data_IF_252265390910
#
_entry.id   IF_252265390910
#
_cell.length_a   1.000
_cell.length_b   1.000
_cell.length_c   1.000
_cell.angle_alpha   90.00
_cell.angle_beta   90.00
_cell.angle_gamma   90.00
#
_symmetry.space_group_name_H-M   'P 1'
#
loop_
_entity.id
_entity.type
_entity.pdbx_description
1 polymer ?
#
# COMPACT_ATOMS: atom_id res chain seq x y z
N UNK A 1 -49.78 -7.78 24.25
CA UNK A 1 -49.14 -9.13 23.29
C UNK A 1 -49.06 -9.29 22.12
N UNK A 2 -50.05 -9.25 21.12
CA UNK A 2 -50.05 -9.59 20.09
C UNK A 2 -49.53 -8.11 18.97
N UNK A 3 -49.60 -7.08 19.36
CA UNK A 3 -48.78 -6.04 18.88
C UNK A 3 -47.24 -5.77 19.10
N UNK A 4 -46.80 -6.12 20.03
CA UNK A 4 -45.76 -6.85 20.60
C UNK A 4 -44.60 -7.91 19.81
N UNK A 5 -45.51 -8.62 19.65
CA UNK A 5 -45.17 -10.32 18.92
C UNK A 5 -44.85 -9.64 17.69
N UNK A 6 -45.81 -8.98 16.99
CA UNK A 6 -45.71 -8.28 15.38
C UNK A 6 -44.33 -7.05 15.38
N UNK A 7 -44.35 -6.52 15.84
CA UNK A 7 -43.15 -5.65 15.91
C UNK A 7 -41.94 -6.25 16.09
N UNK A 8 -41.90 -7.50 17.15
CA UNK A 8 -40.46 -8.42 17.48
C UNK A 8 -40.23 -8.72 16.20
N UNK A 9 -40.93 -9.46 15.96
CA UNK A 9 -40.79 -10.70 14.12
C UNK A 9 -40.78 -9.47 13.11
N UNK A 10 -40.97 -8.24 13.12
CA UNK A 10 -40.77 -7.16 12.26
C UNK A 10 -39.23 -6.86 12.37
N UNK A 11 -38.35 -6.60 13.50
CA UNK A 11 -37.32 -6.67 14.10
C UNK A 11 -36.76 -7.16 13.64
N UNK A 12 -36.37 -8.51 13.88
CA UNK A 12 -36.29 -9.83 13.78
C UNK A 12 -35.99 -10.06 11.82
N UNK A 13 -36.63 -10.03 11.44
CA UNK A 13 -36.91 -10.08 10.24
C UNK A 13 -35.82 -8.82 9.18
N UNK A 14 -35.97 -7.54 9.52
CA UNK A 14 -35.26 -6.73 9.35
C UNK A 14 -33.45 -7.03 9.86
N UNK A 15 -33.36 -7.77 11.14
CA UNK A 15 -32.21 -8.16 11.21
C UNK A 15 -31.25 -9.21 10.30
N UNK A 16 -32.44 -10.22 10.33
CA UNK A 16 -32.00 -11.45 8.90
C UNK A 16 -31.39 -10.43 7.91
N UNK A 17 -32.35 -9.47 7.47
CA UNK A 17 -32.06 -9.47 5.98
C UNK A 17 -30.62 -8.42 6.03
N UNK A 18 -30.53 -7.36 7.06
CA UNK A 18 -29.61 -7.07 7.46
C UNK A 18 -28.00 -7.98 7.44
N UNK A 19 -28.04 -8.45 7.84
CA UNK A 19 -27.20 -10.31 8.24
C UNK A 19 -26.87 -10.66 7.09
N UNK A 20 -28.09 -10.76 6.28
CA UNK A 20 -27.98 -11.65 4.64
C UNK A 20 -26.92 -10.73 3.95
N UNK A 21 -27.26 -9.62 3.32
CA UNK A 21 -27.30 -8.42 2.87
C UNK A 21 -25.51 -8.26 3.43
N UNK A 22 -25.28 -7.97 4.32
CA UNK A 22 -23.45 -8.23 5.17
C UNK A 22 -23.06 -8.86 4.70
N UNK A 23 -23.51 -10.63 4.73
CA UNK A 23 -22.80 -12.06 4.08
C UNK A 23 -22.52 -11.33 2.67
N UNK A 24 -23.61 -11.06 1.93
CA UNK A 24 -23.35 -11.08 0.73
C UNK A 24 -22.30 -10.54 0.24
N UNK A 25 -22.33 -8.91 0.45
CA UNK A 25 -21.25 -7.70 0.53
C UNK A 25 -20.08 -8.30 0.75
N UNK A 26 -19.66 -9.17 2.19
CA UNK A 26 -18.21 -9.12 2.35
C UNK A 26 -17.87 -9.81 1.83
N UNK A 27 -18.70 -11.03 0.81
CA UNK A 27 -18.12 -12.44 0.21
C UNK A 27 -17.99 -11.90 -1.11
N UNK A 28 -18.04 -11.02 -1.51
CA UNK A 28 -17.97 -9.93 -2.88
C UNK A 28 -15.89 -10.10 -2.91
N UNK A 29 -15.83 -10.62 -4.34
CA UNK A 29 -14.21 -10.63 -4.83
C UNK A 29 -13.43 -9.17 -4.13
N UNK A 30 -13.51 -8.35 -4.32
CA UNK A 30 -12.50 -7.54 -3.56
C UNK A 30 -12.60 -7.06 -2.33
N UNK A 31 -13.21 -8.27 -1.52
CA UNK A 31 -12.57 -8.56 0.22
C UNK A 31 -11.70 -9.70 0.25
N UNK A 32 -11.08 -9.89 -0.96
CA UNK A 32 -10.59 -11.28 -0.76
C UNK A 32 -10.88 -12.30 0.24
N UNK A 33 -10.02 -12.80 0.18
CA UNK A 33 -10.18 -14.51 1.27
C UNK A 33 -9.10 -14.74 2.27
N UNK A 34 -9.30 -14.89 3.50
CA UNK A 34 -8.31 -15.63 4.54
C UNK A 34 -6.88 -16.64 4.05
N UNK A 35 -6.29 -16.44 4.53
CA UNK A 35 -5.31 -17.84 4.36
C UNK A 35 -5.78 -19.07 4.93
N UNK A 36 -5.44 -20.13 4.18
CA UNK A 36 -5.95 -21.82 4.38
C UNK A 36 -4.56 -22.17 3.85
N UNK A 37 -5.16 -24.08 4.32
CA UNK A 37 -4.46 -24.71 4.07
C UNK A 37 -2.59 -24.56 3.59
N UNK A 38 -1.70 -25.07 3.35
CA UNK A 38 -0.73 -24.94 2.98
C UNK A 38 0.23 -23.53 3.42
N UNK A 39 -0.49 -22.57 3.03
CA UNK A 39 -0.49 -21.42 2.95
C UNK A 39 -0.89 -20.78 4.40
N UNK A 40 -1.69 -21.03 4.81
CA UNK A 40 -2.12 -21.06 7.11
C UNK A 40 -0.68 -21.71 7.37
N UNK A 41 -0.29 -22.89 6.68
CA UNK A 41 1.03 -23.87 7.73
C UNK A 41 2.02 -22.95 7.99
N UNK A 42 2.14 -22.60 6.46
CA UNK A 42 3.25 -21.70 6.11
C UNK A 42 3.44 -19.96 7.37
N UNK A 43 2.08 -19.17 7.35
CA UNK A 43 2.49 -18.42 8.12
C UNK A 43 2.26 -19.01 9.51
N UNK A 44 1.64 -19.77 10.23
CA UNK A 44 1.97 -20.18 11.34
C UNK A 44 3.34 -20.19 11.85
N UNK A 45 3.99 -20.91 11.00
CA UNK A 45 5.74 -20.84 11.12
C UNK A 45 6.65 -19.78 11.06
N UNK A 46 5.98 -18.40 10.93
CA UNK A 46 6.18 -17.04 10.64
C UNK A 46 6.64 -16.39 12.20
N UNK A 47 7.87 -16.05 12.56
CA UNK A 47 8.12 -15.33 14.12
C UNK A 47 7.42 -14.24 14.53
N UNK A 48 6.60 -13.57 13.35
CA UNK A 48 5.75 -12.10 13.66
C UNK A 48 4.33 -12.75 13.92
N UNK A 49 3.78 -14.39 13.39
CA UNK A 49 2.67 -14.82 13.77
C UNK A 49 2.38 -15.53 15.37
N UNK A 50 1.35 -14.27 15.89
CA UNK A 50 0.85 -14.45 17.29
C UNK A 50 0.05 -14.76 17.69
N UNK A 51 -0.91 -15.60 18.20
CA UNK A 51 -2.29 -14.98 18.84
C UNK A 51 -3.41 -14.90 17.10
N UNK A 52 -2.84 -15.99 16.77
CA UNK A 52 -3.66 -16.20 15.60
C UNK A 52 -4.19 -15.20 14.18
N UNK A 53 -2.62 -13.92 14.57
CA UNK A 53 -2.47 -13.49 13.69
C UNK A 53 -0.81 -12.49 13.55
N UNK A 54 -0.63 -11.54 12.37
CA UNK A 54 0.90 -11.23 12.29
C UNK A 54 0.97 -10.05 13.44
N UNK A 55 1.90 -9.82 14.29
CA UNK A 55 2.53 -8.63 14.74
C UNK A 55 3.99 -7.56 14.91
N UNK A 56 3.59 -6.63 14.77
CA UNK A 56 4.98 -5.48 14.36
C UNK A 56 5.77 -6.12 15.93
N UNK A 57 6.86 -5.96 15.60
CA UNK A 57 8.00 -5.91 16.51
C UNK A 57 7.57 -5.38 17.65
N UNK A 58 7.57 -4.44 17.86
CA UNK A 58 7.03 -3.37 18.88
C UNK A 58 5.18 -2.96 19.08
N UNK A 59 4.91 -3.29 20.23
CA UNK A 59 3.43 -2.81 20.04
C UNK A 59 2.69 -1.50 19.40
N UNK A 60 2.03 -1.95 18.50
CA UNK A 60 1.06 -1.24 17.87
C UNK A 60 -0.15 -0.60 17.47
N UNK A 61 -0.76 -0.08 18.90
CA UNK A 61 -2.20 0.26 18.65
C UNK A 61 -2.38 1.07 17.37
N UNK A 62 -3.10 0.41 16.64
CA UNK A 62 -3.81 1.67 15.81
C UNK A 62 -4.14 3.01 15.89
N UNK A 63 -4.85 3.06 16.65
CA UNK A 63 -5.38 4.27 17.00
C UNK A 63 -4.69 4.89 18.76
N UNK A 64 -3.74 5.93 18.69
CA UNK A 64 -3.54 6.68 19.76
C UNK A 64 -4.08 7.57 20.38
N UNK A 65 -4.97 8.21 19.77
CA UNK A 65 -6.03 9.23 20.45
C UNK A 65 -6.97 8.67 21.57
N UNK A 66 -6.84 9.87 22.15
CA UNK A 66 -7.95 9.68 22.99
C UNK A 66 -9.60 9.27 22.97
N UNK A 67 -9.75 9.97 21.67
CA UNK A 67 -11.63 9.28 21.34
C UNK A 67 -11.41 8.33 20.81
N UNK A 68 -12.80 7.78 21.32
CA UNK A 68 -13.45 6.45 21.05
C UNK A 68 -13.74 6.30 19.72
N UNK A 69 -13.71 4.95 19.35
CA UNK A 69 -13.96 4.80 17.95
C UNK A 69 -15.01 5.32 17.25
N UNK A 70 -16.33 5.64 18.27
CA UNK A 70 -17.67 5.96 17.44
C UNK A 70 -17.27 7.85 17.01
N UNK A 71 -16.13 8.20 18.34
CA UNK A 71 -16.10 9.87 17.77
C UNK A 71 -15.56 10.23 16.58
N UNK A 72 -14.57 9.22 16.59
CA UNK A 72 -13.23 9.04 15.09
C UNK A 72 -13.99 9.09 13.80
N UNK A 73 -15.33 7.88 14.05
CA UNK A 73 -16.15 7.94 13.01
C UNK A 73 -16.93 9.01 12.22
N UNK A 74 -17.63 9.57 13.71
CA UNK A 74 -18.48 10.76 13.31
C UNK A 74 -18.06 11.76 12.89
N UNK A 75 -16.54 12.07 13.32
CA UNK A 75 -14.93 13.01 13.07
C UNK A 75 -14.89 12.44 11.44
N UNK A 76 -14.97 11.42 10.86
CA UNK A 76 -14.42 10.97 9.74
C UNK A 76 -15.41 11.21 8.79
N UNK A 77 -16.75 10.75 9.50
CA UNK A 77 -18.01 10.97 8.46
C UNK A 77 -18.53 12.51 8.10
N UNK A 78 -18.50 13.29 9.34
CA UNK A 78 -18.86 14.52 9.90
C UNK A 78 -18.18 16.10 9.88
N UNK A 79 -16.97 15.42 10.31
CA UNK A 79 -15.96 16.65 10.89
C UNK A 79 -15.78 17.32 9.35
N UNK A 80 -15.07 19.05 9.77
CA UNK A 80 -14.56 19.66 8.85
C UNK A 80 -13.61 19.92 8.90
N UNK A 81 -12.38 19.20 7.75
CA UNK A 81 -11.50 19.25 7.50
C UNK A 81 -11.06 19.86 6.14
N UNK A 82 -10.68 21.17 6.21
CA UNK A 82 -10.40 21.79 5.20
C UNK A 82 -9.66 21.61 4.37
N UNK A 83 -9.03 21.74 3.06
CA UNK A 83 -8.56 21.81 2.19
C UNK A 83 -7.67 19.92 1.90
N UNK A 84 -8.95 19.22 2.04
CA UNK A 84 -8.34 17.75 2.50
C UNK A 84 -8.42 17.12 0.32
N UNK A 85 -8.98 18.13 -0.55
CA UNK A 85 -9.23 18.00 -1.61
C UNK A 85 -8.70 19.10 -2.68
N UNK A 86 -8.26 18.86 -3.31
CA UNK A 86 -7.50 19.93 -4.29
C UNK A 86 -8.92 20.28 -5.27
N UNK A 87 -9.25 21.91 -5.17
CA UNK A 87 -10.01 22.75 -5.84
C UNK A 87 -9.69 22.44 -7.23
N UNK A 88 -8.53 22.37 -7.68
CA UNK A 88 -8.27 22.19 -9.53
C UNK A 88 -7.84 20.85 -9.55
N UNK A 89 -8.04 20.46 -10.90
CA UNK A 89 -7.06 19.20 -11.01
C UNK A 89 -5.49 19.48 -10.88
N UNK A 90 -4.89 18.28 -10.45
CA UNK A 90 -3.71 17.90 -10.32
C UNK A 90 -3.15 17.63 -11.35
N UNK A 91 -1.79 18.65 -12.32
CA UNK A 91 -1.17 18.85 -13.27
C UNK A 91 -0.10 17.66 -13.20
N UNK A 92 -0.78 16.65 -14.45
CA UNK A 92 -0.04 15.34 -14.53
C UNK A 92 0.30 15.42 -16.45
N UNK A 93 1.17 14.35 -16.60
CA UNK A 93 1.62 14.14 -17.82
C UNK A 93 1.36 12.75 -18.24
N UNK A 94 0.96 12.55 -19.66
CA UNK A 94 0.54 11.40 -20.13
C UNK A 94 1.71 10.90 -21.00
N UNK A 95 2.40 9.79 -20.83
CA UNK A 95 3.17 9.23 -21.60
C UNK A 95 3.19 7.79 -22.20
N UNK A 96 3.92 7.32 -23.43
CA UNK A 96 3.01 6.28 -23.71
C UNK A 96 4.70 4.93 -23.04
N UNK A 97 4.15 4.50 -22.19
CA UNK A 97 4.58 3.57 -21.20
C UNK A 97 5.26 2.37 -21.65
N UNK A 98 4.78 1.98 -22.88
CA UNK A 98 5.51 0.73 -23.46
C UNK A 98 6.11 0.69 -24.61
N UNK A 99 6.58 1.85 -24.32
CA UNK A 99 8.24 1.81 -25.51
C UNK A 99 9.22 3.08 -24.61
N UNK A 100 9.34 3.01 -23.58
CA UNK A 100 10.53 3.11 -22.43
C UNK A 100 11.61 2.66 -22.76
N UNK A 101 12.78 3.79 -22.63
CA UNK A 101 14.22 2.97 -23.29
C UNK A 101 14.63 2.23 -22.18
N UNK A 102 14.83 0.77 -22.77
CA UNK A 102 15.38 -0.38 -21.83
C UNK A 102 16.47 0.22 -21.24
N UNK A 103 17.41 0.99 -21.88
CA UNK A 103 18.83 1.01 -21.10
C UNK A 103 19.04 2.33 -20.12
N UNK A 104 17.85 2.64 -19.49
CA UNK A 104 17.48 3.74 -18.40
C UNK A 104 17.10 3.33 -17.43
N UNK A 105 17.22 3.76 -16.11
CA UNK A 105 16.50 3.49 -14.76
C UNK A 105 15.68 4.27 -14.80
N UNK A 106 14.34 4.31 -14.83
CA UNK A 106 13.21 5.19 -14.96
C UNK A 106 12.13 4.92 -14.04
N UNK A 107 11.37 5.79 -13.66
CA UNK A 107 10.41 5.83 -12.55
C UNK A 107 9.25 6.90 -13.48
N UNK A 108 7.83 6.38 -13.01
CA UNK A 108 6.69 6.58 -13.52
C UNK A 108 5.65 6.95 -12.24
N UNK A 109 5.12 7.94 -11.40
CA UNK A 109 4.54 7.89 -10.62
C UNK A 109 3.22 7.95 -11.03
N UNK A 110 2.12 7.35 -10.41
CA UNK A 110 0.96 7.29 -10.71
C UNK A 110 -0.17 7.96 -9.99
N UNK A 111 0.26 8.84 -8.52
CA UNK A 111 -0.15 9.27 -7.28
C UNK A 111 -0.09 8.14 -6.30
N UNK A 112 -0.27 8.44 -5.42
CA UNK A 112 -0.94 7.52 -3.94
C UNK A 112 0.47 6.47 -4.02
N UNK A 113 0.55 5.50 -3.59
CA UNK A 113 1.46 4.39 -3.43
C UNK A 113 1.97 3.68 -4.80
N UNK A 114 1.24 4.24 -5.78
CA UNK A 114 1.25 3.76 -7.12
C UNK A 114 2.48 4.21 -7.76
N UNK A 115 3.31 3.02 -8.55
CA UNK A 115 4.12 3.68 -9.68
C UNK A 115 5.19 2.40 -9.88
N UNK A 116 5.49 2.94 -11.53
CA UNK A 116 6.57 2.38 -12.40
C UNK A 116 7.63 2.13 -12.14
N UNK A 117 8.22 1.50 -11.78
CA UNK A 117 9.83 1.44 -11.58
C UNK A 117 10.71 0.78 -12.92
N UNK A 118 11.32 1.11 -13.45
CA UNK A 118 12.59 0.23 -14.63
C UNK A 118 13.97 -0.10 -14.25
N UNK A 119 14.32 -0.86 -14.25
CA UNK A 119 15.38 -1.35 -13.45
C UNK A 119 16.60 -2.31 -14.15
N UNK A 120 17.59 -1.95 -14.59
CA UNK A 120 18.10 -2.79 -15.58
C UNK A 120 17.39 -3.55 -16.57
N UNK A 121 16.50 -2.89 -17.36
CA UNK A 121 15.61 -3.20 -18.06
C UNK A 121 14.36 -3.86 -18.26
N UNK A 122 14.54 -4.23 -16.59
CA UNK A 122 13.21 -4.81 -15.85
C UNK A 122 11.71 -3.79 -15.41
N UNK A 123 10.53 -4.13 -15.79
CA UNK A 123 9.45 -3.40 -15.30
C UNK A 123 9.06 -3.63 -14.02
N UNK A 124 9.10 -2.85 -13.05
CA UNK A 124 8.69 -3.49 -11.45
C UNK A 124 7.14 -2.54 -11.40
N UNK A 125 6.41 -2.79 -11.36
CA UNK A 125 4.90 -2.23 -10.46
C UNK A 125 4.99 -2.43 -9.78
N UNK A 126 4.72 -1.23 -8.51
CA UNK A 126 4.69 -1.22 -7.27
C UNK A 126 2.84 -0.63 -6.93
N UNK A 127 2.34 -1.40 -5.77
CA UNK A 127 1.01 -1.25 -5.16
C UNK A 127 0.14 -0.54 -6.04
N UNK A 128 -0.11 -1.13 -7.53
CA UNK A 128 -1.08 -0.13 -8.18
C UNK A 128 -2.50 -0.42 -8.36
N UNK A 129 -2.90 0.99 -7.47
CA UNK A 129 -4.68 1.38 -7.92
C UNK A 129 -5.00 2.58 -8.85
N UNK A 130 -5.52 2.40 -10.03
CA UNK A 130 -5.93 2.80 -10.65
C UNK A 130 -7.23 3.17 -10.92
N UNK A 131 -8.15 2.41 -10.00
CA UNK A 131 -9.33 2.70 -9.51
C UNK A 131 -10.12 3.76 -8.17
N UNK A 132 -10.18 2.51 -7.35
CA UNK A 132 -10.43 3.07 -5.91
C UNK A 132 -9.87 2.56 -4.57
N UNK A 133 -8.94 3.36 -3.76
CA UNK A 133 -8.96 3.15 -2.30
C UNK A 133 -9.75 2.54 -1.62
N UNK A 134 -10.80 1.93 -1.41
CA UNK A 134 -11.83 1.38 -0.66
C UNK A 134 -12.88 0.16 -1.91
N UNK A 135 -13.12 -0.41 -0.98
CA UNK A 135 -14.19 -1.52 -1.65
C UNK A 135 -15.31 -1.36 -2.83
N UNK A 136 -16.08 0.36 -2.48
CA UNK A 136 -16.57 0.39 -3.21
C UNK A 136 -16.41 2.13 -4.05
N UNK A 137 -16.19 2.10 -5.07
CA UNK A 137 -15.98 3.48 -5.39
C UNK A 137 -16.63 4.66 -5.15
N UNK A 138 -18.05 4.86 -4.62
CA UNK A 138 -18.35 5.61 -3.62
C UNK A 138 -17.62 6.16 -2.75
N UNK A 139 -17.10 5.48 -2.05
CA UNK A 139 -16.18 5.58 -0.48
C UNK A 139 -14.94 6.22 -0.44
N UNK A 140 -14.25 5.82 -1.92
CA UNK A 140 -13.13 6.51 -1.77
C UNK A 140 -13.04 7.06 -3.67
N UNK A 141 -13.19 8.70 -3.90
CA UNK A 141 -12.81 8.44 -5.05
C UNK A 141 -11.06 9.34 -5.60
N UNK A 142 -10.46 9.08 -6.74
CA UNK A 142 -8.87 9.62 -6.71
C UNK A 142 -9.82 11.27 -6.98
N UNK A 143 -8.53 12.19 -6.58
CA UNK A 143 -8.52 13.87 -6.69
C UNK A 143 -8.75 13.58 -8.38
N UNK A 144 -9.49 14.70 -8.83
CA UNK A 144 -9.74 15.13 -9.95
C UNK A 144 -8.57 15.14 -11.09
N UNK A 145 -8.56 14.54 -11.99
CA UNK A 145 -7.59 14.40 -13.16
C UNK A 145 -6.06 13.02 -13.02
N UNK A 146 -6.42 12.87 -11.78
CA UNK A 146 -5.37 11.83 -11.32
C UNK A 146 -5.50 10.27 -11.74
N UNK A 147 -6.76 10.11 -12.24
CA UNK A 147 -7.50 8.79 -12.62
C UNK A 147 -7.25 8.47 -14.33
N UNK A 148 -6.22 8.93 -14.74
CA UNK A 148 -5.75 8.87 -16.52
C UNK A 148 -5.43 7.40 -16.83
N UNK A 149 -4.11 7.00 -15.91
CA UNK A 149 -3.49 5.55 -16.53
C UNK A 149 -4.44 4.69 -15.85
N UNK A 150 -4.32 3.45 -16.44
CA UNK A 150 -5.38 2.43 -16.19
C UNK A 150 -4.24 1.50 -17.00
N UNK A 151 -5.18 0.12 -16.84
CA UNK A 151 -4.17 -0.86 -16.74
C UNK A 151 -3.98 -1.03 -18.06
N UNK A 152 -4.88 -0.71 -18.87
CA UNK A 152 -4.38 -0.70 -20.60
C UNK A 152 -3.32 -0.35 -20.84
N UNK A 153 -2.82 1.07 -20.29
CA UNK A 153 -1.53 2.12 -20.58
C UNK A 153 -0.22 1.02 -20.38
N UNK A 154 -0.42 0.45 -19.01
CA UNK A 154 1.01 -0.38 -18.45
C UNK A 154 1.61 -1.49 -19.86
N UNK A 155 3.27 -1.23 -19.81
CA UNK A 155 3.81 -2.45 -20.43
C UNK A 155 3.14 -4.00 -19.74
N UNK A 156 4.38 -5.06 -20.33
CA UNK A 156 4.04 -5.69 -19.73
C UNK A 156 5.11 -5.78 -18.52
N UNK A 157 4.46 -6.33 -17.68
CA UNK A 157 5.11 -6.57 -16.53
C UNK A 157 6.04 -7.63 -15.65
N UNK A 158 7.34 -6.60 -15.66
CA UNK A 158 7.94 -8.39 -14.77
C UNK A 158 7.58 -8.91 -13.77
N UNK A 159 7.53 -7.81 -12.73
CA UNK A 159 7.43 -8.04 -11.32
C UNK A 159 6.24 -6.65 -11.07
N UNK A 160 5.01 -7.67 -10.29
CA UNK A 160 4.25 -6.71 -10.04
C UNK A 160 4.73 -6.97 -8.23
N UNK A 161 4.80 -5.87 -7.74
CA UNK A 161 5.31 -5.90 -6.14
C UNK A 161 3.99 -5.35 -5.04
N UNK A 162 3.57 -5.75 -4.10
CA UNK A 162 2.52 -5.64 -2.79
C UNK A 162 2.95 -5.80 -1.83
N UNK A 163 3.01 -4.81 -1.29
CA UNK A 163 3.30 -3.97 0.05
C UNK A 163 2.93 -4.93 1.18
N UNK A 164 1.35 -4.70 1.11
CA UNK A 164 0.56 -5.17 1.75
C UNK A 164 -1.57 -4.99 1.05
N UNK A 165 -2.09 -5.71 2.06
CA UNK A 165 -3.24 -5.85 1.38
C UNK A 165 -4.17 -4.73 1.49
N UNK A 166 -4.41 -3.40 1.96
CA UNK A 166 -5.15 -2.21 1.92
C UNK A 166 -5.59 -2.14 0.85
N UNK A 167 -6.94 -1.61 1.00
CA UNK A 167 -7.30 -1.05 -0.83
C UNK A 167 -6.90 -0.22 -1.42
N UNK A 168 -5.46 0.84 -1.10
CA UNK A 168 -5.23 2.30 -1.50
C UNK A 168 -3.99 1.45 -1.73
N UNK A 169 -3.50 0.39 -1.55
CA UNK A 169 -2.42 -0.76 -2.20
C UNK A 169 -2.31 -2.04 -3.36
N UNK A 170 -3.77 -2.26 -2.81
CA UNK A 170 -3.83 -4.03 -3.42
C UNK A 170 -5.47 -3.29 -4.15
N UNK A 171 -5.61 -2.87 -5.27
CA UNK A 171 -6.78 -2.79 -5.81
C UNK A 171 -7.17 -4.00 -6.71
N UNK A 172 -8.26 -4.55 -5.96
CA UNK A 172 -8.60 -5.74 -6.83
C UNK A 172 -8.58 -5.79 -8.46
N UNK A 173 -9.70 -4.50 -8.61
CA UNK A 173 -10.03 -4.04 -9.92
C UNK A 173 -8.42 -4.09 -11.16
N UNK A 174 -7.63 -3.51 -10.85
CA UNK A 174 -7.01 -3.14 -10.78
C UNK A 174 -5.71 -4.58 -11.69
N UNK A 175 -5.87 -5.26 -10.29
CA UNK A 175 -5.15 -6.57 -10.20
C UNK A 175 -5.57 -7.35 -11.23
N UNK A 176 -6.66 -7.36 -11.55
CA UNK A 176 -7.25 -8.51 -12.26
C UNK A 176 -7.25 -8.09 -13.60
N UNK A 177 -7.66 -6.96 -14.20
CA UNK A 177 -7.06 -6.42 -15.47
C UNK A 177 -5.43 -6.55 -15.82
N UNK A 178 -4.83 -6.45 -14.91
CA UNK A 178 -3.38 -6.44 -15.17
C UNK A 178 -2.83 -7.92 -15.53
N UNK A 179 -3.56 -8.92 -14.99
CA UNK A 179 -3.79 -10.52 -14.71
C UNK A 179 -2.38 -10.94 -16.43
N UNK A 180 -2.82 -10.57 -17.55
CA UNK A 180 -2.65 -11.25 -18.52
C UNK A 180 -1.28 -10.56 -18.92
N UNK A 181 -0.44 -9.25 -18.40
CA UNK A 181 0.73 -8.56 -18.76
C UNK A 181 1.98 -9.12 -16.94
N UNK A 182 1.01 -9.82 -16.52
CA UNK A 182 2.39 -9.93 -15.26
C UNK A 182 2.98 -11.35 -15.38
N UNK A 183 4.22 -11.50 -15.46
CA UNK A 183 4.78 -12.27 -15.40
C UNK A 183 4.95 -12.81 -14.11
N UNK A 184 5.46 -12.34 -12.81
CA UNK A 184 5.77 -12.49 -11.75
C UNK A 184 4.93 -11.44 -11.12
N UNK A 185 4.10 -12.12 -9.83
CA UNK A 185 3.60 -11.35 -8.49
C UNK A 185 4.58 -11.38 -7.33
N UNK A 186 5.67 -10.20 -6.63
CA UNK A 186 6.25 -10.53 -5.66
C UNK A 186 5.50 -9.40 -3.92
N UNK A 187 5.22 -10.54 -3.61
CA UNK A 187 4.04 -9.95 -1.96
C UNK A 187 4.69 -10.43 -0.68
N UNK A 188 4.17 -9.46 0.31
CA UNK A 188 4.52 -10.46 1.75
C UNK A 188 3.62 -11.56 1.88
N UNK A 189 3.82 -12.57 3.16
CA UNK A 189 3.32 -13.15 3.28
C UNK A 189 2.22 -13.55 3.51
N UNK A 190 0.93 -14.56 3.02
CA UNK A 190 -0.31 -14.54 3.04
C UNK A 190 -1.33 -13.89 1.60
N UNK A 191 -0.65 -12.82 1.18
CA UNK A 191 -1.27 -12.13 0.22
C UNK A 191 -1.74 -12.95 -1.14
N UNK A 192 -0.81 -14.21 -1.10
CA UNK A 192 -0.94 -14.50 -2.30
C UNK A 192 -2.14 -15.45 -2.29
N UNK A 193 -3.12 -15.48 -1.04
CA UNK A 193 -4.40 -15.96 -1.10
C UNK A 193 -5.08 -15.44 -1.62
N UNK A 194 -5.26 -13.99 -1.57
CA UNK A 194 -6.18 -12.85 -2.88
C UNK A 194 -5.46 -13.37 -3.78
N UNK A 195 -4.74 -13.16 -4.46
CA UNK A 195 -4.15 -13.27 -6.04
C UNK A 195 -4.65 -14.60 -6.39
N UNK A 196 -4.39 -15.98 -6.00
CA UNK A 196 -5.10 -16.85 -6.69
C UNK A 196 -6.46 -17.31 -6.38
N UNK A 197 -7.24 -16.80 -5.43
CA UNK A 197 -8.50 -16.35 -4.91
C UNK A 197 -9.23 -15.33 -6.66
N UNK A 198 -8.43 -14.48 -7.07
CA UNK A 198 -8.80 -14.06 -8.03
C UNK A 198 -8.21 -14.54 -9.76
N UNK A 199 -7.78 -15.62 -9.46
CA UNK A 199 -7.06 -16.32 -10.77
C UNK A 199 -6.28 -16.40 -11.14
N UNK A 200 -5.27 -15.61 -10.32
CA UNK A 200 -3.75 -15.59 -10.50
C UNK A 200 -3.15 -17.46 -10.51
N UNK A 201 -2.26 -17.76 -11.93
CA UNK A 201 -1.30 -19.04 -10.84
C UNK A 201 -0.79 -18.85 -9.95
N UNK A 202 -1.03 -19.86 -9.38
CA UNK A 202 0.01 -20.11 -7.99
C UNK A 202 1.39 -19.82 -8.45
N UNK A 203 2.12 -20.50 -9.23
CA UNK A 203 3.36 -20.59 -10.16
C UNK A 203 4.06 -19.20 -10.63
N UNK A 204 2.81 -17.92 -10.77
CA UNK A 204 3.39 -16.76 -10.47
C UNK A 204 3.72 -16.07 -9.40
N UNK A 205 3.51 -16.40 -8.28
CA UNK A 205 3.09 -16.25 -6.60
C UNK A 205 4.56 -16.49 -6.30
N UNK A 206 5.27 -15.06 -5.57
CA UNK A 206 6.26 -15.54 -4.57
C UNK A 206 5.88 -14.63 -3.67
N UNK A 207 5.48 -15.41 -2.63
CA UNK A 207 5.64 -14.57 -1.33
C UNK A 207 6.18 -14.64 -0.24
N UNK A 208 6.65 -13.96 0.18
CA UNK A 208 7.94 -13.56 1.55
C UNK A 208 7.47 -13.13 2.61
N UNK A 209 8.51 -13.88 3.57
CA UNK A 209 8.57 -13.26 5.18
C UNK A 209 9.34 -12.44 5.48
N UNK A 210 8.93 -11.47 6.18
CA UNK A 210 10.29 -10.74 6.55
C UNK A 210 11.47 -11.02 6.57
N UNK A 211 12.32 -10.54 6.33
CA UNK A 211 13.96 -10.82 5.66
C UNK A 211 14.39 -11.73 4.61
N UNK A 212 13.10 -13.10 4.64
CA UNK A 212 13.15 -13.83 3.36
C UNK A 212 13.58 -12.79 1.76
N UNK A 213 14.45 -13.80 0.90
CA UNK A 213 14.81 -12.96 -0.41
C UNK A 213 14.09 -14.21 -1.47
N UNK A 214 13.94 -13.55 -2.66
CA UNK A 214 13.69 -14.59 -3.91
C UNK A 214 14.99 -13.78 -4.67
N UNK A 215 15.57 -14.45 -5.50
CA UNK A 215 16.36 -14.18 -6.57
C UNK A 215 16.08 -14.45 -8.01
N UNK A 216 16.51 -13.68 -9.19
CA UNK A 216 15.72 -14.12 -10.30
C UNK A 216 16.70 -14.21 -10.85
N UNK A 217 17.04 -15.12 -12.24
CA UNK A 217 17.48 -15.41 -13.46
C UNK A 217 17.99 -14.27 -14.28
N UNK A 218 17.27 -12.84 -13.86
CA UNK A 218 17.76 -11.53 -14.57
C UNK A 218 18.34 -10.92 -13.82
N UNK A 219 18.91 -11.05 -12.34
CA UNK A 219 20.09 -10.54 -11.74
C UNK A 219 19.19 -9.54 -10.77
N UNK A 220 17.68 -9.49 -10.93
CA UNK A 220 17.22 -9.23 -9.63
C UNK A 220 16.48 -9.59 -8.67
N UNK A 221 16.85 -9.42 -7.17
CA UNK A 221 16.06 -10.14 -5.81
C UNK A 221 15.27 -9.43 -5.36
N UNK A 222 14.59 -9.51 -4.46
CA UNK A 222 13.84 -8.85 -3.77
C UNK A 222 13.81 -9.42 -2.44
N UNK A 223 14.13 -8.63 -1.30
CA UNK A 223 14.01 -8.63 0.02
C UNK A 223 12.99 -8.29 0.40
N UNK A 224 12.65 -9.18 0.91
CA UNK A 224 11.20 -8.55 2.22
C UNK A 224 11.89 -8.15 3.28
N UNK A 225 11.28 -6.64 3.95
CA UNK A 225 11.60 -6.00 5.01
C UNK A 225 10.46 -5.69 5.87
N UNK A 226 10.81 -5.79 6.84
CA UNK A 226 9.86 -4.88 8.42
C UNK A 226 9.42 -3.91 7.50
N UNK A 227 8.08 -3.51 8.55
CA UNK A 227 7.32 -2.10 8.53
C UNK A 227 6.44 -2.04 9.89
N UNK A 228 6.03 -0.90 9.78
CA UNK A 228 5.28 -0.83 11.48
C UNK A 228 3.80 -0.47 10.87
N UNK A 229 2.90 -1.71 10.95
CA UNK A 229 2.06 -1.01 9.99
C UNK A 229 0.74 -2.38 10.20
N UNK A 230 0.01 -2.46 9.31
CA UNK A 230 -1.21 -3.82 9.83
C UNK A 230 -1.87 -4.25 8.44
N UNK A 231 -2.57 -5.15 8.41
CA UNK A 231 -3.13 -5.81 7.29
C UNK A 231 -4.79 -5.54 7.59
N UNK A 232 -5.38 -6.28 6.21
CA UNK A 232 -6.95 -6.17 6.62
C UNK A 232 -7.55 -5.55 5.59
N UNK A 233 -8.77 -6.54 4.76
CA UNK A 233 -9.72 -5.83 3.75
C UNK A 233 -11.35 -6.11 4.05
N UNK A 234 -11.31 -6.84 5.03
CA UNK A 234 -12.66 -7.47 5.49
C UNK A 234 -12.75 -7.08 7.06
N UNK A 235 -13.69 -8.16 7.76
CA UNK A 235 -14.33 -7.74 9.14
C UNK A 235 -13.61 -8.79 9.84
N UNK A 236 -13.21 -9.48 9.30
CA UNK A 236 -12.39 -10.96 10.21
C UNK A 236 -11.03 -11.08 9.79
N UNK A 237 -10.52 -10.21 8.97
CA UNK A 237 -9.08 -10.68 8.31
C UNK A 237 -7.93 -9.67 8.77
N UNK A 238 -8.24 -8.92 9.58
CA UNK A 238 -7.02 -7.98 10.62
C UNK A 238 -6.13 -8.76 11.08
N UNK A 239 -4.94 -8.44 10.31
CA UNK A 239 -3.58 -9.25 10.68
C UNK A 239 -3.39 -10.54 10.22
N UNK A 240 -4.06 -10.97 9.10
CA UNK A 240 -3.89 -12.30 8.63
C UNK A 240 -3.32 -12.52 7.70
N UNK A 241 -2.36 -11.38 6.99
CA UNK A 241 -1.72 -11.20 6.11
C UNK A 241 -0.41 -10.58 6.15
N UNK A 242 0.86 -10.58 5.97
CA UNK A 242 2.09 -10.19 6.26
C UNK A 242 1.87 -8.30 6.04
N UNK A 243 2.19 -7.86 6.26
CA UNK A 243 2.51 -6.32 5.46
C UNK A 243 4.28 -6.14 5.88
N UNK A 244 4.62 -4.69 5.05
CA UNK A 244 5.84 -5.01 4.67
C UNK A 244 6.45 -3.64 3.79
N UNK A 245 7.66 -4.03 3.44
CA UNK A 245 8.75 -3.12 2.74
C UNK A 245 9.45 -4.04 1.75
N UNK A 246 9.94 -3.89 0.74
CA UNK A 246 11.21 -4.30 0.06
C UNK A 246 12.21 -3.42 -0.52
N UNK A 247 13.46 -4.53 -0.09
CA UNK A 247 14.59 -4.03 -0.64
C UNK A 247 15.13 -4.72 -2.07
N UNK A 248 14.76 -3.72 -3.08
CA UNK A 248 15.30 -4.37 -4.44
C UNK A 248 16.61 -4.58 -4.87
N UNK A 249 17.64 -5.13 -5.49
CA UNK A 249 19.36 -5.14 -5.69
C UNK A 249 19.11 -5.62 -6.83
N UNK A 250 20.11 -4.93 -7.77
CA UNK A 250 20.30 -5.10 -9.16
C UNK A 250 21.93 -4.63 -9.18
N UNK A 251 22.82 -5.69 -9.56
CA UNK A 251 23.91 -5.63 -9.37
C UNK A 251 24.49 -4.53 -8.25
N UNK A 252 24.88 -3.42 -8.31
CA UNK A 252 25.43 -2.43 -6.92
C UNK A 252 24.28 -1.59 -6.79
N UNK A 253 23.14 -1.50 -7.43
CA UNK A 253 21.99 -0.79 -7.02
C UNK A 253 20.77 -1.20 -5.60
N UNK A 254 20.75 -0.41 -4.60
CA UNK A 254 19.86 -1.14 -3.76
C UNK A 254 18.74 0.18 -3.94
N UNK A 255 17.29 -0.37 -4.34
CA UNK A 255 16.12 0.67 -4.08
C UNK A 255 15.21 -0.16 -2.76
N UNK A 256 15.17 0.74 -1.74
CA UNK A 256 14.42 0.80 -1.01
C UNK A 256 12.59 1.10 -1.33
N UNK A 257 11.56 -0.41 -1.60
CA UNK A 257 10.36 0.09 -1.80
C UNK A 257 9.64 0.13 -0.46
N UNK A 258 9.17 1.23 0.00
CA UNK A 258 8.51 1.66 1.23
C UNK A 258 7.20 1.14 1.04
N UNK A 259 6.66 0.47 1.68
CA UNK A 259 5.08 0.33 2.18
C UNK A 259 4.47 1.43 3.10
N UNK A 260 3.07 1.10 3.84
CA UNK A 260 2.92 2.44 4.72
C UNK A 260 3.71 2.02 6.06
N UNK A 261 4.19 2.67 7.03
CA UNK A 261 4.68 2.66 8.12
C UNK A 261 5.16 3.59 8.80
N UNK A 262 4.88 3.27 10.50
CA UNK A 262 5.46 4.79 11.25
C UNK A 262 6.28 4.12 11.66
N UNK A 263 6.98 5.52 11.92
CA UNK A 263 9.00 4.75 12.16
C UNK A 263 9.21 4.38 13.39
N UNK A 264 9.90 3.21 12.92
CA UNK A 264 10.53 2.55 14.43
C UNK A 264 11.93 1.79 14.19
N UNK A 265 12.46 1.21 14.84
CA UNK A 265 13.94 0.63 14.31
C UNK A 265 14.25 -0.38 13.42
N UNK A 266 12.98 -0.21 12.55
CA UNK A 266 13.11 -1.17 10.90
C UNK A 266 13.68 -0.53 10.25
N UNK A 267 13.44 0.59 9.58
CA UNK A 267 14.72 1.43 9.05
C UNK A 267 16.07 1.29 9.15
N UNK A 268 16.18 1.82 10.60
CA UNK A 268 17.62 1.31 10.92
C UNK A 268 18.24 0.04 10.57
N UNK A 269 17.79 -0.77 10.93
CA UNK A 269 17.70 -2.48 10.60
C UNK A 269 18.05 -2.83 9.36
N UNK A 270 17.50 -2.36 8.53
CA UNK A 270 17.40 -2.00 6.79
C UNK A 270 18.63 -1.58 6.83
N UNK A 271 18.69 -0.29 6.91
CA UNK A 271 19.90 0.78 6.48
C UNK A 271 21.56 -0.54 6.79
N UNK A 272 21.72 -0.71 7.82
CA UNK A 272 22.69 -1.65 8.50
C UNK A 272 22.75 -2.63 7.62
N UNK A 273 21.56 -3.48 7.03
CA UNK A 273 21.35 -4.74 6.34
C UNK A 273 21.91 -4.26 5.28
N UNK A 274 21.19 -3.55 4.95
CA UNK A 274 21.63 -3.42 3.20
C UNK A 274 22.77 -2.10 2.81
N UNK A 275 23.45 -1.58 3.69
CA UNK A 275 24.13 -0.56 3.75
C UNK A 275 23.46 0.76 2.94
N UNK A 276 24.34 0.75 1.70
CA UNK A 276 23.55 2.13 1.18
C UNK A 276 22.77 1.72 -0.09
N UNK A 277 21.56 2.38 0.34
CA UNK A 277 20.15 3.00 -0.18
C UNK A 277 20.64 3.76 -1.89
N UNK A 278 20.50 3.46 -2.91
CA UNK A 278 20.43 4.46 -3.82
C UNK A 278 19.10 5.67 -4.50
N UNK A 279 18.17 4.64 -4.08
CA UNK A 279 16.69 5.36 -3.92
C UNK A 279 15.86 4.57 -3.14
N UNK A 280 14.98 5.83 -2.01
CA UNK A 280 13.94 4.83 -1.47
C UNK A 280 12.67 5.50 -1.50
N UNK A 281 11.84 4.74 -1.79
CA UNK A 281 10.56 5.40 -2.23
C UNK A 281 9.37 5.28 -0.37
N UNK A 282 9.36 6.43 -0.14
CA UNK A 282 8.86 6.45 0.95
C UNK A 282 7.70 7.38 1.59
N UNK A 283 7.13 6.94 2.13
CA UNK A 283 5.63 7.33 3.10
C UNK A 283 5.89 8.91 3.19
N UNK A 284 4.50 9.66 2.93
CA UNK A 284 4.75 10.94 2.96
C UNK A 284 3.13 11.56 2.65
N UNK A 285 1.96 10.68 3.41
CA UNK A 285 0.80 10.87 3.39
C UNK A 285 -0.11 10.03 4.24
N UNK A 286 -1.50 10.47 4.04
CA UNK A 286 -2.73 9.83 4.67
C UNK A 286 -1.91 9.45 6.28
N UNK A 287 -1.74 10.32 6.87
CA UNK A 287 -1.33 10.71 8.23
C UNK A 287 -2.17 11.17 9.46
N UNK A 288 -1.96 10.70 10.37
CA UNK A 288 -2.97 11.71 11.45
C UNK A 288 -2.01 11.53 12.85
N UNK A 289 -1.91 12.36 13.94
CA UNK A 289 -1.48 12.26 15.29
C UNK A 289 -2.28 11.15 15.90
N UNK A 290 -3.55 10.92 15.84
CA UNK A 290 -4.23 9.81 16.07
C UNK A 290 -3.68 8.30 15.60
N UNK A 291 -2.78 8.06 14.73
CA UNK A 291 -2.21 7.33 13.83
C UNK A 291 -0.44 6.85 13.58
N UNK A 292 -0.12 7.68 14.76
CA UNK A 292 1.44 7.90 15.03
C UNK A 292 2.33 6.76 14.73
N UNK A 293 1.89 5.68 14.72
CA UNK A 293 2.45 4.24 15.01
C UNK A 293 2.38 3.32 13.36
N UNK A 294 1.31 3.35 12.69
CA UNK A 294 1.15 3.23 11.73
C UNK A 294 1.41 3.94 10.44
N UNK A 295 1.55 5.27 10.63
CA UNK A 295 1.96 6.07 9.49
C UNK A 295 3.39 7.10 9.80
N UNK A 296 4.39 7.40 9.19
CA UNK A 296 5.16 8.22 9.35
C UNK A 296 4.80 9.62 9.71
N UNK A 297 4.90 10.39 10.68
CA UNK A 297 4.56 11.84 10.72
C UNK A 297 5.57 12.73 10.01
N UNK A 298 5.57 13.70 9.98
CA UNK A 298 5.94 14.57 9.24
C UNK A 298 7.61 15.00 9.86
N UNK A 299 7.91 15.03 10.96
CA UNK A 299 8.96 15.11 11.63
C UNK A 299 9.72 13.91 11.48
N UNK A 300 9.48 12.60 11.33
CA UNK A 300 10.34 11.61 11.33
C UNK A 300 10.98 11.30 10.33
N UNK A 301 10.24 11.83 8.59
CA UNK A 301 10.93 11.21 7.51
C UNK A 301 12.28 11.65 7.49
N UNK A 302 12.85 12.88 8.09
CA UNK A 302 14.38 12.93 7.94
C UNK A 302 15.00 11.84 8.45
N UNK A 303 15.07 11.79 10.04
CA UNK A 303 15.34 10.61 10.36
C UNK A 303 15.23 9.27 9.79
N UNK A 304 14.00 8.91 9.18
CA UNK A 304 13.72 7.66 8.76
C UNK A 304 15.12 7.76 7.46
N UNK A 305 15.26 8.71 6.00
CA UNK A 305 16.08 8.64 5.62
C UNK A 305 17.24 8.59 5.78
N UNK A 306 18.26 9.09 7.13
CA UNK A 306 19.05 8.84 7.20
C UNK A 306 19.27 7.16 7.85
N UNK A 307 18.44 6.96 8.91
CA UNK A 307 18.54 5.40 9.41
C UNK A 307 18.84 4.54 8.44
N UNK A 308 17.97 4.48 7.21
CA UNK A 308 18.22 3.84 6.00
C UNK A 308 19.61 4.21 5.28
N UNK A 309 19.88 4.92 5.39
CA UNK A 309 21.24 5.54 4.26
C UNK A 309 20.66 5.95 3.35
N UNK A 310 19.58 6.72 2.89
CA UNK A 310 19.13 6.61 1.48
C UNK A 310 19.33 7.94 0.88
N UNK A 311 20.32 7.82 -0.91
CA UNK A 311 20.92 9.13 -1.01
C UNK A 311 19.71 9.64 -1.71
N UNK A 312 18.84 9.22 -2.16
CA UNK A 312 17.71 9.75 -2.90
C UNK A 312 16.80 9.45 -2.54
N UNK A 313 15.55 9.77 -2.11
CA UNK A 313 13.99 9.89 -1.76
C UNK A 313 12.99 10.12 -3.20
N UNK A 314 11.95 9.17 -3.39
CA UNK A 314 10.74 9.33 -4.10
C UNK A 314 9.80 9.55 -3.10
N UNK A 315 9.03 10.76 -2.81
CA UNK A 315 7.61 10.72 -1.73
C UNK A 315 6.30 9.92 -2.40
N UNK A 316 5.72 9.07 -1.86
CA UNK A 316 4.61 8.53 -2.00
C UNK A 316 3.76 8.55 -1.09
N UNK A 317 2.50 7.89 -1.39
CA UNK A 317 1.14 7.70 -0.97
C UNK A 317 0.67 9.26 -0.39
N UNK A 318 0.38 9.99 -1.75
CA UNK A 318 0.07 11.39 -1.71
C UNK A 318 -0.79 11.41 -2.69
N UNK A 319 -1.40 12.66 -2.96
CA UNK A 319 -1.58 13.30 -4.22
C UNK A 319 -2.67 12.89 -5.31
N UNK A 320 -3.17 11.54 -4.97
CA UNK A 320 -4.68 10.80 -5.73
C UNK A 320 -5.84 11.05 -4.48
N UNK A 321 -5.71 10.38 -3.37
CA UNK A 321 -6.89 10.19 -2.25
C UNK A 321 -7.13 10.88 -1.33
N UNK A 322 -8.16 10.93 -0.78
CA UNK A 322 -8.11 11.92 0.87
C UNK A 322 -8.42 10.59 1.48
N UNK A 323 -7.38 10.03 1.96
CA UNK A 323 -7.97 8.89 3.03
C UNK A 323 -7.28 9.65 4.96
N UNK A 324 -6.92 10.89 5.31
CA UNK A 324 -6.22 10.98 6.02
C UNK A 324 -7.42 12.62 5.99
N UNK A 325 -6.77 13.13 7.38
CA UNK A 325 -7.65 14.53 7.86
C UNK A 325 -6.78 15.87 7.25
N UNK A 326 -4.91 15.53 6.78
CA UNK A 326 -4.43 16.64 6.67
C UNK A 326 -5.15 17.65 4.84
N UNK A 327 -4.21 18.15 4.86
CA UNK A 327 -4.49 19.15 3.41
C UNK A 327 -3.52 18.46 2.84
N UNK A 328 -4.95 18.41 1.46
CA UNK A 328 -4.08 17.45 0.31
C UNK A 328 -2.77 18.32 -0.11
N UNK A 329 -2.29 18.91 0.08
CA UNK A 329 -1.01 19.73 -0.41
C UNK A 329 0.31 19.65 0.58
N UNK A 330 -0.49 19.43 2.21
CA UNK A 330 0.66 19.44 3.16
C UNK A 330 1.94 18.47 2.65
N UNK A 331 1.62 17.22 2.03
CA UNK A 331 2.91 16.54 2.03
C UNK A 331 4.35 16.82 0.74
N UNK A 332 3.57 18.04 0.00
CA UNK A 332 4.40 18.45 -0.79
C UNK A 332 5.50 19.71 -0.06
N UNK A 333 4.74 20.17 1.28
CA UNK A 333 5.69 21.25 2.21
C UNK A 333 6.18 20.57 3.27
N UNK A 334 6.01 19.08 2.94
CA UNK A 334 6.98 17.96 3.91
C UNK A 334 8.11 17.87 3.29
N UNK A 335 7.90 17.51 2.15
CA UNK A 335 9.37 17.82 1.13
C UNK A 335 10.24 18.67 1.17
N UNK A 336 9.53 19.69 0.85
CA UNK A 336 10.84 20.93 1.14
C UNK A 336 11.20 20.92 1.98
N UNK A 337 10.82 20.54 3.51
CA UNK A 337 11.76 20.74 4.75
C UNK A 337 12.28 19.75 4.74
N UNK A 338 12.29 18.68 4.09
CA UNK A 338 13.14 17.25 3.97
C UNK A 338 14.28 18.08 3.12
N UNK A 339 13.99 18.71 2.10
CA UNK A 339 14.82 19.16 0.81
C UNK A 339 16.12 20.43 1.93
N UNK A 340 15.49 20.78 2.66
CA UNK A 340 15.83 21.98 3.46
C UNK A 340 16.57 21.14 4.83
N UNK A 341 16.65 19.89 5.17
CA UNK A 341 17.48 19.19 6.20
C UNK A 341 18.23 18.49 5.17
N UNK A 342 18.67 18.59 4.07
CA UNK A 342 19.94 17.64 3.21
C UNK A 342 19.72 17.11 2.24
N UNK A 343 18.22 16.30 2.67
CA UNK A 343 17.86 15.05 2.21
C UNK A 343 17.63 15.47 -0.01
N UNK A 344 18.02 14.73 -0.39
CA UNK A 344 17.66 14.65 -1.88
C UNK A 344 15.99 14.59 -2.40
N UNK A 345 15.15 14.70 -2.58
CA UNK A 345 13.86 14.25 -2.60
C UNK A 345 13.67 14.42 -4.72
N UNK A 346 13.40 13.70 -4.85
CA UNK A 346 12.73 13.71 -6.38
C UNK A 346 11.69 14.55 -6.27
N UNK A 347 11.75 15.42 -7.45
CA UNK A 347 10.50 15.86 -7.84
C UNK A 347 9.71 15.50 -8.94
N UNK A 348 8.13 14.82 -9.24
CA UNK A 348 7.88 14.36 -10.59
C UNK A 348 6.11 14.88 -10.12
N UNK A 349 5.70 15.44 -11.57
CA UNK A 349 4.50 15.10 -11.57
C UNK A 349 3.83 13.60 -11.95
N UNK A 350 2.69 13.47 -11.66
CA UNK A 350 2.11 12.44 -11.53
C UNK A 350 2.56 11.85 -13.63
N UNK A 351 2.52 10.52 -13.59
CA UNK A 351 2.81 10.68 -15.18
C UNK A 351 4.12 10.89 -15.46
N UNK A 352 5.28 11.99 -15.11
CA UNK A 352 6.57 12.37 -15.23
C UNK A 352 7.08 10.88 -15.75
N UNK A 353 7.94 11.12 -16.40
CA UNK A 353 9.07 10.32 -16.69
C UNK A 353 9.89 10.26 -16.33
N UNK A 354 10.84 10.24 -14.95
CA UNK A 354 11.88 10.64 -14.45
C UNK A 354 13.43 9.31 -14.43
N UNK A 355 14.66 9.88 -14.57
CA UNK A 355 15.52 9.23 -14.81
C UNK A 355 16.34 9.38 -13.48
N UNK A 356 16.75 7.92 -12.57
CA UNK A 356 17.19 8.26 -11.39
C UNK A 356 18.67 7.93 -11.21
#
# INVERSE_FOLDING_TARGET
MKKLKKMVMGILGIIIVVVLITVAVINQPQFGRNPRGARLERIMKSPQWKDGQFRNVHNTPTMTGKRGMMANLWDFLFGSHPNRMPQQAIPIEKHDLKHLNPNKNLIVWFGHSSYLLQLGGKYILVDPVFYDAAPFSFASKPFKGTDIFKPADMPEIDYLVITHNHYDHLDYKTVKELMPKVKQVICTLGIGEDFEYWGYPAKKITELDWWEKASFADGLTFNSTPARHFSGRSINDRGKMLWGSFVVQHDSTNIFLGGDSGYDTHFKQIGNKFGHINLAFMENGQYNKDWKYIHTLPGQMVQECHDLGADKVFSVHNSKFSLAYHAWDEPLKNEEDMRKAGIHVIKAKIGQIVEY
#
